data_IF_654306872591
#
_entry.id   IF_654306872591
#
_cell.length_a   1.000
_cell.length_b   1.000
_cell.length_c   1.000
_cell.angle_alpha   90.00
_cell.angle_beta   90.00
_cell.angle_gamma   90.00
#
_symmetry.space_group_name_H-M   'P 1'
#
loop_
_entity.id
_entity.type
_entity.pdbx_description
1 polymer ?
#
# COMPACT_ATOMS: atom_id res chain seq x y z
N UNK A 1 18.11 1.57 18.14
CA UNK A 1 17.16 2.31 16.94
C UNK A 1 16.27 1.22 16.46
N UNK A 2 14.84 1.53 16.64
CA UNK A 2 13.96 0.17 15.88
C UNK A 2 13.23 1.02 14.85
N UNK A 3 12.99 0.30 13.64
CA UNK A 3 11.99 0.57 12.66
C UNK A 3 10.83 -0.37 12.10
N UNK A 4 10.17 -0.02 11.91
CA UNK A 4 9.15 -0.60 11.11
C UNK A 4 8.97 -0.59 10.02
N UNK A 5 8.52 -1.94 9.40
CA UNK A 5 7.85 -1.97 7.95
C UNK A 5 6.85 -2.62 8.13
N UNK A 6 6.37 -1.75 6.83
CA UNK A 6 4.73 -2.09 6.49
C UNK A 6 4.26 -2.24 5.10
N UNK A 7 3.14 -3.20 4.99
CA UNK A 7 2.53 -2.29 3.49
C UNK A 7 1.31 -1.81 3.32
N UNK A 8 1.55 -1.41 2.67
CA UNK A 8 -0.06 -0.29 3.02
C UNK A 8 -0.45 -0.66 1.74
N UNK A 9 -1.96 -1.41 1.83
CA UNK A 9 -2.88 -1.73 1.06
C UNK A 9 -3.70 -0.17 0.32
N UNK A 10 -3.11 0.76 -1.04
CA UNK A 10 -3.84 1.81 -1.15
C UNK A 10 -5.09 1.24 -2.12
N UNK A 11 -5.90 1.93 -1.84
CA UNK A 11 -7.09 2.35 -2.94
C UNK A 11 -6.87 3.09 -3.80
N UNK A 12 -6.51 2.75 -5.56
CA UNK A 12 -6.03 3.83 -6.47
C UNK A 12 -7.51 5.26 -6.18
N UNK A 13 -6.59 5.79 -6.26
CA UNK A 13 -7.66 8.07 -6.58
C UNK A 13 -8.54 7.92 -4.96
N UNK A 14 -8.46 6.96 -4.16
CA UNK A 14 -9.06 7.71 -2.56
C UNK A 14 -8.27 7.83 -1.41
N UNK A 15 -7.83 9.06 -1.85
CA UNK A 15 -6.33 9.67 -0.82
C UNK A 15 -6.99 9.69 0.01
N UNK A 16 -8.02 9.95 0.37
CA UNK A 16 -8.59 10.38 2.50
C UNK A 16 -8.27 8.13 3.01
N UNK A 17 -9.27 7.37 2.47
CA UNK A 17 -8.74 6.26 3.00
C UNK A 17 -7.32 5.89 2.73
N UNK A 18 -6.27 6.31 1.88
CA UNK A 18 -5.15 5.69 2.22
C UNK A 18 -4.39 6.62 3.51
N UNK A 19 -5.07 7.86 3.23
CA UNK A 19 -4.09 8.63 4.50
C UNK A 19 -4.18 7.89 5.86
N UNK A 20 -5.55 7.83 6.08
CA UNK A 20 -6.50 7.28 7.36
C UNK A 20 -5.71 5.64 7.39
N UNK A 21 -5.24 4.91 6.49
CA UNK A 21 -4.82 3.98 6.85
C UNK A 21 -3.34 3.84 7.09
N UNK A 22 -2.36 4.86 6.45
CA UNK A 22 -1.40 4.96 6.91
C UNK A 22 -1.20 5.71 8.30
N UNK A 23 -1.91 6.57 8.49
CA UNK A 23 -1.88 7.02 10.04
C UNK A 23 -1.62 5.91 10.47
N UNK A 24 -2.90 5.00 10.80
CA UNK A 24 -2.73 3.49 11.61
C UNK A 24 -1.69 2.91 11.67
N UNK A 25 -0.87 2.63 10.52
CA UNK A 25 0.09 1.84 10.55
C UNK A 25 1.29 3.08 10.92
N UNK A 26 1.54 4.28 10.89
CA UNK A 26 2.11 4.59 11.70
C UNK A 26 2.13 5.11 13.40
N UNK A 27 1.00 5.07 13.78
CA UNK A 27 0.73 4.68 15.41
C UNK A 27 0.88 3.42 16.01
N UNK A 28 0.43 2.37 15.18
CA UNK A 28 0.76 1.16 15.50
C UNK A 28 2.64 0.66 15.89
N UNK A 29 3.47 1.63 14.71
CA UNK A 29 4.77 1.70 14.76
C UNK A 29 5.56 2.36 16.06
N UNK A 30 4.69 3.37 16.41
CA UNK A 30 4.92 4.61 17.59
C UNK A 30 4.71 3.65 18.76
N UNK A 31 3.20 2.65 18.69
CA UNK A 31 2.89 2.30 19.76
C UNK A 31 3.90 1.18 19.92
N UNK A 32 4.76 0.76 18.94
CA UNK A 32 5.56 -0.53 19.01
C UNK A 32 7.41 0.30 19.42
N UNK A 33 7.24 1.70 19.99
CA UNK A 33 8.90 2.14 20.29
C UNK A 33 9.79 2.82 18.45
N UNK A 34 8.94 2.05 17.24
CA UNK A 34 9.40 2.51 16.18
C UNK A 34 10.28 3.62 15.92
N UNK A 35 11.22 4.27 15.65
CA UNK A 35 11.63 5.61 15.43
C UNK A 35 11.07 5.87 13.91
N UNK A 36 11.20 5.05 12.95
CA UNK A 36 11.02 4.93 11.52
C UNK A 36 9.95 3.88 11.27
N UNK A 37 9.22 4.33 10.07
CA UNK A 37 8.57 3.30 9.48
C UNK A 37 8.35 3.26 7.76
N UNK A 38 8.87 2.63 7.36
CA UNK A 38 9.40 2.18 6.02
C UNK A 38 8.45 1.54 5.37
N UNK A 39 7.17 1.74 4.19
CA UNK A 39 6.48 1.75 3.70
C UNK A 39 7.18 0.82 1.92
N UNK A 40 6.22 -0.54 2.14
CA UNK A 40 6.90 -1.21 0.93
C UNK A 40 5.33 -0.63 -0.27
N UNK A 41 6.24 -1.12 -1.80
CA UNK A 41 4.94 -0.85 -2.36
C UNK A 41 4.56 -2.70 -2.93
N UNK A 42 3.57 -2.69 -2.89
CA UNK A 42 2.93 -3.54 -3.15
C UNK A 42 2.24 -3.81 -4.85
N UNK A 43 3.18 -4.76 -4.96
CA UNK A 43 2.70 -4.81 -6.42
C UNK A 43 1.71 -6.05 -6.72
N UNK A 44 0.84 -5.06 -7.78
CA UNK A 44 -1.08 -5.55 -7.55
C UNK A 44 -0.31 -6.98 -9.14
N UNK A 45 -0.23 -7.89 -8.51
CA UNK A 45 -0.09 -9.15 -9.71
C UNK A 45 -1.08 -9.83 -9.75
N UNK A 46 -2.34 -8.84 -9.98
CA UNK A 46 -3.83 -9.35 -10.82
C UNK A 46 -4.12 -8.30 -11.64
N UNK A 47 -3.15 -7.45 -12.53
CA UNK A 47 -3.60 -6.44 -13.61
C UNK A 47 -3.34 -6.74 -14.53
N UNK A 48 -2.99 -8.14 -15.22
CA UNK A 48 -3.02 -7.86 -16.91
C UNK A 48 -4.10 -9.35 -17.46
N UNK A 49 -4.59 -9.67 -17.21
CA UNK A 49 -5.99 -10.64 -17.67
C UNK A 49 -7.16 -9.85 -18.00
N UNK A 50 -7.43 -8.64 -18.48
CA UNK A 50 -8.64 -8.79 -19.66
C UNK A 50 -8.60 -7.35 -20.13
N UNK A 51 -7.95 -7.34 -21.48
CA UNK A 51 -8.12 -6.45 -22.41
C UNK A 51 -7.55 -6.90 -23.89
N UNK A 52 -7.13 -7.98 -23.99
CA UNK A 52 -6.39 -8.40 -25.05
C UNK A 52 -7.52 -9.49 -25.84
N UNK A 53 -9.23 -8.52 -26.11
CA UNK A 53 -9.91 -8.80 -26.43
C UNK A 53 -10.78 -7.85 -27.35
N UNK A 54 -10.08 -7.67 -28.53
CA UNK A 54 -10.57 -6.99 -30.13
C UNK A 54 -9.51 -6.63 -30.86
N UNK A 55 -9.00 -7.85 -31.71
CA UNK A 55 -9.26 -7.47 -32.89
C UNK A 55 -8.52 -8.89 -33.66
N UNK A 56 -9.78 -9.52 -34.46
CA UNK A 56 -8.83 -10.63 -35.46
C UNK A 56 -8.64 -9.55 -36.82
N UNK A 57 -7.96 -9.22 -37.58
CA UNK A 57 -7.33 -9.23 -39.12
C UNK A 57 -6.09 -10.98 -38.68
#
# INVERSE_FOLDING_TARGET
MKIAAAQLTSAPADIPANIRRLATLAEQARDQGAELLVLGKRTDTRRTSRADGLHPR
#
